data_IF_886450883339
#
_entry.id   IF_886450883339
#
_cell.length_a   1.000
_cell.length_b   1.000
_cell.length_c   1.000
_cell.angle_alpha   90.00
_cell.angle_beta   90.00
_cell.angle_gamma   90.00
#
_symmetry.space_group_name_H-M   'P 1'
#
loop_
_entity.id
_entity.type
_entity.pdbx_description
1 polymer ?
#
# COMPACT_ATOMS: atom_id res chain seq x y z
N UNK A 1 -21.55 -0.83 -1.67
CA UNK A 1 -20.19 -0.17 -2.46
C UNK A 1 -19.64 -0.45 -3.38
N UNK A 2 -19.71 0.44 -4.57
CA UNK A 2 -18.81 -0.44 -6.29
C UNK A 2 -17.41 -0.05 -5.94
N UNK A 3 -17.12 -1.33 -6.99
CA UNK A 3 -15.15 -0.58 -7.05
C UNK A 3 -15.51 0.83 -7.48
N UNK A 4 -15.76 1.34 -8.48
CA UNK A 4 -15.61 2.51 -9.40
C UNK A 4 -15.69 3.45 -7.86
N UNK A 5 -16.12 3.61 -7.33
CA UNK A 5 -16.64 4.85 -5.92
C UNK A 5 -14.91 4.16 -5.04
N UNK A 6 -15.15 3.03 -4.87
CA UNK A 6 -13.25 2.24 -4.07
C UNK A 6 -12.39 3.04 -4.81
N UNK A 7 -11.89 2.85 -5.93
CA UNK A 7 -11.04 3.44 -6.68
C UNK A 7 -10.74 4.70 -6.92
N UNK A 8 -12.12 5.36 -7.05
CA UNK A 8 -11.84 6.77 -7.17
C UNK A 8 -11.54 7.14 -6.13
N UNK A 9 -11.68 7.03 -4.39
CA UNK A 9 -11.38 7.19 -3.11
C UNK A 9 -9.99 7.18 -3.00
N UNK A 10 -9.53 5.57 -3.15
CA UNK A 10 -8.21 4.94 -3.11
C UNK A 10 -7.53 6.24 -3.85
N UNK A 11 -7.40 6.24 -5.38
CA UNK A 11 -6.77 7.30 -5.93
C UNK A 11 -6.38 9.02 -5.89
N UNK A 12 -7.99 9.51 -5.57
CA UNK A 12 -8.10 10.80 -4.69
C UNK A 12 -6.68 10.73 -3.51
N UNK A 13 -6.76 9.89 -2.74
CA UNK A 13 -6.04 9.78 -1.39
C UNK A 13 -4.09 9.53 -1.63
N UNK A 14 -4.26 8.86 -2.72
CA UNK A 14 -2.89 8.48 -3.27
C UNK A 14 -2.17 10.50 -3.74
N UNK A 15 -3.20 10.39 -4.58
CA UNK A 15 -2.73 12.04 -5.01
C UNK A 15 -2.42 13.16 -4.40
N UNK A 16 -3.35 12.86 -3.03
CA UNK A 16 -3.04 13.76 -1.77
C UNK A 16 -1.91 14.06 -1.11
N UNK A 17 -1.49 12.61 -0.75
CA UNK A 17 -0.61 12.43 -0.15
C UNK A 17 0.78 12.10 -1.00
N UNK A 18 0.96 12.00 -2.38
CA UNK A 18 2.02 12.12 -3.22
C UNK A 18 2.34 13.79 -3.13
N UNK A 19 1.02 14.34 -3.44
CA UNK A 19 1.64 16.00 -3.36
C UNK A 19 2.25 16.42 -2.16
N UNK A 20 1.81 15.84 -1.05
CA UNK A 20 1.70 16.77 0.45
C UNK A 20 3.28 15.98 0.87
N UNK A 21 3.65 14.88 0.48
CA UNK A 21 4.92 14.64 0.68
C UNK A 21 5.92 14.38 -0.03
N UNK A 22 6.21 15.51 -1.09
CA UNK A 22 6.60 15.67 -2.69
C UNK A 22 7.59 14.77 -2.85
N UNK A 23 6.46 13.46 -3.05
CA UNK A 23 7.23 12.02 -3.30
C UNK A 23 7.29 12.04 -4.67
N UNK A 24 7.63 10.91 -5.18
CA UNK A 24 8.00 10.06 -6.38
C UNK A 24 7.13 8.75 -6.84
N UNK A 25 7.34 8.03 -7.90
CA UNK A 25 6.52 7.00 -7.86
C UNK A 25 4.86 7.61 -8.18
N UNK A 26 4.27 8.79 -8.92
CA UNK A 26 3.06 8.53 -9.00
C UNK A 26 2.47 7.37 -9.79
N UNK A 27 2.70 6.93 -10.65
CA UNK A 27 2.33 6.17 -12.04
C UNK A 27 2.84 4.62 -11.30
N UNK A 28 3.58 4.24 -10.60
CA UNK A 28 4.09 3.14 -9.99
C UNK A 28 2.60 2.89 -9.23
N UNK A 29 2.30 3.40 -8.43
CA UNK A 29 1.33 3.66 -7.21
C UNK A 29 -0.22 3.39 -8.13
N UNK A 30 -0.29 4.10 -8.61
CA UNK A 30 -1.75 4.25 -9.44
C UNK A 30 -2.28 3.02 -10.49
N UNK A 31 -0.80 2.42 -10.84
CA UNK A 31 -1.13 1.09 -11.87
C UNK A 31 -1.62 0.02 -11.21
N UNK A 32 -1.02 0.00 -9.95
CA UNK A 32 -1.67 -0.89 -9.18
C UNK A 32 -3.32 -1.09 -8.25
N UNK A 33 -3.57 0.21 -8.10
CA UNK A 33 -4.65 0.35 -7.37
C UNK A 33 -5.94 -0.67 -7.48
N UNK A 34 -6.23 -0.74 -8.99
CA UNK A 34 -7.19 -1.87 -9.33
C UNK A 34 -7.20 -3.29 -8.46
N UNK A 35 -5.29 -3.77 -8.92
CA UNK A 35 -5.47 -5.07 -8.72
C UNK A 35 -5.57 -5.16 -7.05
N UNK A 36 -5.05 -4.34 -6.02
CA UNK A 36 -4.78 -4.46 -4.84
C UNK A 36 -5.98 -4.34 -3.72
N UNK A 37 -6.83 -3.65 -4.65
CA UNK A 37 -8.27 -3.38 -4.38
C UNK A 37 -9.14 -4.71 -4.77
N UNK A 38 -8.98 -5.80 -5.62
CA UNK A 38 -9.56 -7.09 -6.22
C UNK A 38 -8.73 -8.10 -4.72
N UNK A 39 -7.69 -7.92 -4.80
CA UNK A 39 -7.05 -9.48 -3.78
C UNK A 39 -7.41 -8.48 -2.39
N UNK A 40 -7.09 -7.83 -2.14
CA UNK A 40 -7.49 -7.28 -0.42
C UNK A 40 -9.15 -7.51 -0.14
N UNK A 41 -10.12 -7.21 -1.44
CA UNK A 41 -11.43 -7.38 -1.44
C UNK A 41 -12.08 -8.75 -1.43
N UNK A 42 -11.35 -9.84 -1.76
CA UNK A 42 -11.53 -10.94 -2.11
C UNK A 42 -10.69 -11.98 -1.37
N UNK A 43 -9.06 -12.24 -1.49
CA UNK A 43 -8.28 -12.98 -0.76
C UNK A 43 -7.87 -12.72 0.25
N UNK A 44 -7.63 -11.43 0.85
CA UNK A 44 -6.55 -10.93 1.63
C UNK A 44 -7.48 -10.54 2.98
N UNK A 45 -7.94 -11.62 4.16
CA UNK A 45 -8.74 -11.52 5.12
C UNK A 45 -7.50 -11.65 6.85
N UNK A 46 -8.28 -10.66 7.49
CA UNK A 46 -7.49 -10.49 8.66
C UNK A 46 -7.95 -11.81 9.33
N UNK A 47 -8.79 -12.87 9.44
CA UNK A 47 -8.97 -13.55 9.77
C UNK A 47 -8.51 -15.16 9.32
N UNK A 48 -7.92 -15.16 8.44
CA UNK A 48 -7.53 -16.28 7.42
C UNK A 48 -6.13 -15.94 7.30
N UNK A 49 -5.30 -15.12 7.35
CA UNK A 49 -4.13 -14.79 7.75
C UNK A 49 -3.31 -15.01 6.23
N UNK A 50 -4.00 -14.93 5.35
CA UNK A 50 -3.67 -14.81 3.97
C UNK A 50 -2.74 -13.90 3.64
N UNK A 51 -1.38 -13.96 3.28
CA UNK A 51 -0.69 -13.22 3.05
C UNK A 51 -0.77 -12.43 2.56
N UNK A 52 0.04 -11.22 1.86
CA UNK A 52 0.04 -10.50 0.37
C UNK A 52 1.45 -9.65 0.82
N UNK A 53 2.50 -9.89 -0.52
CA UNK A 53 3.76 -9.67 -0.32
C UNK A 53 3.90 -8.44 -1.96
N UNK A 54 4.29 -7.21 -1.73
CA UNK A 54 4.31 -6.43 -2.30
C UNK A 54 5.66 -6.52 -3.29
N UNK A 55 5.96 -6.97 -3.96
CA UNK A 55 7.50 -7.44 -4.90
C UNK A 55 7.78 -5.85 -5.25
N UNK A 56 6.97 -5.14 -5.82
CA UNK A 56 7.12 -3.60 -6.41
C UNK A 56 7.04 -2.64 -5.63
N UNK A 57 8.15 -2.51 -4.72
CA UNK A 57 8.35 -2.09 -3.26
C UNK A 57 8.24 -0.12 -3.76
N UNK A 58 8.26 0.20 -4.82
CA UNK A 58 8.07 1.50 -5.04
C UNK A 58 6.73 2.25 -4.78
N UNK A 59 5.87 0.85 -5.06
CA UNK A 59 4.42 1.66 -5.21
C UNK A 59 4.14 1.36 -3.53
N UNK A 60 4.88 1.41 -3.05
CA UNK A 60 4.22 1.21 -1.30
C UNK A 60 3.21 2.41 -0.96
N UNK A 61 3.15 3.50 -1.33
CA UNK A 61 1.66 4.26 -0.94
C UNK A 61 0.30 3.98 -1.17
N UNK A 62 0.57 2.96 -2.59
CA UNK A 62 -0.49 2.53 -3.05
C UNK A 62 -0.78 1.87 -1.93
N UNK A 63 -0.05 0.97 -1.60
CA UNK A 63 -0.58 -0.41 -0.48
C UNK A 63 -0.73 0.39 0.70
N UNK A 64 -0.08 1.13 1.46
CA UNK A 64 -0.29 1.75 2.43
C UNK A 64 -1.79 2.32 2.52
N UNK A 65 -2.15 3.10 1.06
CA UNK A 65 -3.72 3.80 1.56
C UNK A 65 -4.63 2.34 1.31
N UNK A 66 -4.23 1.46 0.55
CA UNK A 66 -5.13 0.16 1.09
C UNK A 66 -5.00 -0.19 1.98
N UNK A 67 -4.01 -0.56 2.75
CA UNK A 67 -3.82 -0.90 4.55
C UNK A 67 -4.87 0.14 5.12
N UNK A 68 -5.33 1.54 5.00
CA UNK A 68 -5.29 2.17 5.64
C UNK A 68 -6.56 2.00 5.30
N UNK A 69 -7.20 1.68 3.79
CA UNK A 69 -8.71 1.33 3.58
C UNK A 69 -9.61 0.56 4.20
N UNK A 70 -8.73 -1.04 4.56
CA UNK A 70 -9.12 -2.11 5.06
C UNK A 70 -8.91 -1.96 6.39
N UNK A 71 -8.81 -0.81 7.01
CA UNK A 71 -8.07 -0.54 8.75
C UNK A 71 -7.33 -1.46 8.95
N UNK A 72 -6.26 -1.89 8.59
CA UNK A 72 -4.95 -1.87 9.42
C UNK A 72 -4.09 -0.95 9.41
N UNK A 73 -3.81 0.14 8.99
CA UNK A 73 -3.59 1.24 9.85
C UNK A 73 -4.41 2.59 9.84
N UNK A 74 -4.51 3.64 10.91
CA UNK A 74 -5.22 4.45 11.31
C UNK A 74 -4.96 5.52 10.06
N UNK A 75 -5.89 6.31 9.64
CA UNK A 75 -5.88 7.75 9.24
C UNK A 75 -4.76 8.43 9.72
N UNK A 76 -4.48 8.30 11.15
CA UNK A 76 -3.45 9.38 11.72
C UNK A 76 -2.09 8.94 11.12
N UNK A 77 -1.87 7.42 10.93
CA UNK A 77 -0.44 6.93 10.72
C UNK A 77 -0.27 7.32 9.67
N UNK A 78 -0.92 6.97 8.01
CA UNK A 78 -1.05 7.61 7.18
C UNK A 78 -0.77 8.92 6.89
N UNK A 79 -0.95 9.37 7.55
CA UNK A 79 -0.86 10.95 7.34
C UNK A 79 0.94 11.01 7.48
N UNK A 80 1.17 10.19 8.29
CA UNK A 80 2.72 10.19 8.67
C UNK A 80 3.79 10.25 7.02
N UNK A 81 3.05 9.77 6.69
CA UNK A 81 3.92 9.12 5.21
C UNK A 81 4.40 10.62 4.35
N UNK A 82 6.13 10.44 4.57
CA UNK A 82 7.16 11.21 4.09
C UNK A 82 7.41 12.32 4.90
N UNK A 83 7.01 12.38 6.15
CA UNK A 83 7.48 13.11 7.51
C UNK A 83 8.59 11.92 8.33
N UNK A 84 9.26 13.10 8.57
CA UNK A 84 10.53 12.22 9.89
C UNK A 84 9.94 11.67 10.30
N UNK A 85 10.82 10.41 10.79
CA UNK A 85 10.80 9.11 11.90
C UNK A 85 9.35 8.10 12.12
N UNK A 86 8.56 8.33 10.58
CA UNK A 86 7.63 7.70 10.08
C UNK A 86 8.09 5.92 10.06
N UNK A 87 7.55 4.95 9.88
CA UNK A 87 7.02 3.63 9.40
C UNK A 87 7.06 3.75 8.27
N UNK A 88 6.22 4.85 7.74
CA UNK A 88 5.95 4.78 6.11
C UNK A 88 6.54 4.77 5.06
N UNK A 89 7.52 4.13 5.48
CA UNK A 89 8.76 4.68 3.96
C UNK A 89 8.58 5.07 2.75
N UNK A 90 9.55 5.17 2.03
CA UNK A 90 9.15 5.26 0.64
C UNK A 90 9.50 4.20 0.04
N UNK A 91 10.15 2.65 0.25
CA UNK A 91 9.63 1.65 0.04
C UNK A 91 9.08 0.48 1.65
N UNK A 92 8.65 -0.03 0.90
CA UNK A 92 7.27 -0.97 1.74
C UNK A 92 8.24 -1.92 2.86
N UNK A 93 8.06 -1.57 3.94
CA UNK A 93 8.77 -2.38 5.20
C UNK A 93 8.08 -3.37 6.27
N UNK A 94 8.29 -4.23 6.82
CA UNK A 94 7.56 -5.16 7.43
C UNK A 94 7.16 -4.62 8.53
N UNK A 95 8.19 -3.66 9.09
CA UNK A 95 7.19 -2.55 10.03
C UNK A 95 5.71 -2.55 10.09
N UNK A 96 5.90 -2.02 9.00
CA UNK A 96 4.04 -1.61 8.69
C UNK A 96 3.10 -2.33 9.54
N UNK A 97 2.40 -2.25 9.88
CA UNK A 97 1.20 -3.25 10.42
C UNK A 97 0.29 -3.95 9.37
N UNK A 98 0.36 -5.14 8.91
CA UNK A 98 -0.33 -6.09 7.90
C UNK A 98 0.73 -6.20 6.65
N UNK A 99 2.03 -5.54 6.98
CA UNK A 99 2.65 -5.69 5.87
C UNK A 99 3.90 -6.62 6.23
N UNK A 100 3.81 -8.16 5.69
CA UNK A 100 5.00 -9.55 5.96
C UNK A 100 6.13 -9.35 5.63
N UNK A 101 6.46 -8.80 4.94
CA UNK A 101 7.73 -8.41 4.22
C UNK A 101 8.30 -7.12 3.40
N UNK A 102 9.58 -6.71 3.44
CA UNK A 102 9.92 -5.56 2.98
C UNK A 102 10.88 -5.86 1.61
N UNK A 103 10.10 -5.03 0.55
CA UNK A 103 10.85 -5.09 -0.45
C UNK A 103 11.18 -3.52 -1.33
N UNK A 104 11.85 -3.43 -2.21
CA UNK A 104 13.04 -2.54 -2.74
C UNK A 104 13.19 -2.46 -4.02
N UNK A 105 14.09 -4.01 -4.00
CA UNK A 105 14.70 -4.35 -4.87
C UNK A 105 13.93 -5.19 -5.76
N UNK A 106 14.11 -4.70 -7.10
CA UNK A 106 12.74 -4.89 -8.06
C UNK A 106 13.26 -6.68 -8.52
N UNK A 107 12.23 -7.27 -8.20
CA UNK A 107 11.71 -8.62 -8.53
C UNK A 107 12.03 -9.38 -7.10
N UNK A 108 12.78 -8.83 -6.04
CA UNK A 108 13.08 -9.44 -5.14
C UNK A 108 11.74 -10.28 -4.27
N UNK A 109 10.56 -9.71 -4.34
CA UNK A 109 9.65 -10.42 -3.47
C UNK A 109 9.16 -11.86 -3.74
N UNK A 110 9.47 -12.33 -5.76
CA UNK A 110 8.97 -13.12 -5.93
C UNK A 110 9.43 -14.49 -5.37
N UNK A 111 11.15 -15.27 -5.33
CA UNK A 111 11.59 -15.42 -4.35
C UNK A 111 11.59 -15.71 -2.88
N UNK A 112 10.83 -14.84 -2.44
CA UNK A 112 10.20 -14.90 -0.89
C UNK A 112 9.11 -15.52 -0.82
N UNK A 113 8.26 -15.43 -1.81
CA UNK A 113 6.74 -15.56 -1.56
C UNK A 113 6.30 -17.36 -1.94
N UNK A 114 7.32 -17.97 -2.38
CA UNK A 114 7.07 -19.68 -2.66
C UNK A 114 7.23 -20.27 -1.02
#
# INVERSE_FOLDING_TARGET
MTYISDQKKIRKKILELTHKSNSAHVASNLSIVDILLVIYKNFVKKKNKNEFILSKGHACLSYYVILNFFGYISDKKLKTFGKNNTELMSHISHKVPGVVFSTGSLGHGLPFSV
#
